data_IF_992420601126
#
_entry.id   IF_992420601126
#
_cell.length_a   1.000
_cell.length_b   1.000
_cell.length_c   1.000
_cell.angle_alpha   90.00
_cell.angle_beta   90.00
_cell.angle_gamma   90.00
#
_symmetry.space_group_name_H-M   'P 1'
#
loop_
_entity.id
_entity.type
_entity.pdbx_description
1 polymer ?
#
# COMPACT_ATOMS: atom_id res chain seq x y z
N UNK A 1 -10.15 15.22 -9.53
CA UNK A 1 -9.71 13.85 -9.58
C UNK A 1 -8.98 13.40 -8.63
N UNK A 2 -8.69 12.34 -7.40
CA UNK A 2 -7.87 12.00 -6.82
C UNK A 2 -7.32 10.62 -7.05
N UNK A 3 -6.19 10.34 -7.24
CA UNK A 3 -5.41 8.99 -7.28
C UNK A 3 -5.65 7.95 -6.37
N UNK A 4 -5.85 7.18 -6.40
CA UNK A 4 -6.89 6.05 -5.29
C UNK A 4 -5.47 5.19 -5.01
N UNK A 5 -5.21 5.11 -3.77
CA UNK A 5 -3.80 4.71 -3.53
C UNK A 5 -4.08 3.21 -2.26
N UNK A 6 -3.77 2.32 -2.27
CA UNK A 6 -3.97 0.61 -2.02
C UNK A 6 -2.39 0.85 -0.90
N UNK A 7 -2.57 0.73 0.62
CA UNK A 7 -1.57 0.81 1.41
C UNK A 7 -1.22 -0.54 1.81
N UNK A 8 -0.34 -1.20 1.10
CA UNK A 8 -0.21 -3.03 1.14
C UNK A 8 1.38 -3.03 2.34
N UNK A 9 0.85 -3.03 3.52
CA UNK A 9 1.85 -3.12 4.03
C UNK A 9 1.16 -3.37 5.94
N UNK A 10 2.05 -4.52 6.42
CA UNK A 10 1.19 -4.79 7.50
C UNK A 10 1.17 -3.94 8.79
N UNK A 11 2.64 -3.09 9.09
CA UNK A 11 2.80 -2.50 10.07
C UNK A 11 1.19 -1.10 10.10
N UNK A 12 1.12 -1.01 11.53
CA UNK A 12 0.07 -0.13 11.46
C UNK A 12 0.05 1.34 11.56
N UNK A 13 1.50 1.19 12.17
CA UNK A 13 2.14 2.84 12.38
C UNK A 13 2.51 3.16 11.11
N UNK A 14 3.17 2.65 10.40
CA UNK A 14 3.25 2.73 8.67
C UNK A 14 2.27 3.30 7.66
N UNK A 15 1.42 2.18 7.98
CA UNK A 15 -0.06 2.75 7.12
C UNK A 15 -0.53 3.77 7.74
N UNK A 16 -0.64 4.61 8.94
CA UNK A 16 -1.28 5.81 9.29
C UNK A 16 -0.26 6.84 8.94
N UNK A 17 1.11 7.00 9.07
CA UNK A 17 1.78 8.01 8.90
C UNK A 17 1.58 8.11 7.01
N UNK A 18 1.22 6.96 6.26
CA UNK A 18 1.67 7.03 5.00
C UNK A 18 0.00 7.69 4.82
N UNK A 19 -1.12 7.15 5.46
CA UNK A 19 -2.36 7.93 5.23
C UNK A 19 -2.28 9.37 5.63
N UNK A 20 -1.74 9.86 6.40
CA UNK A 20 -1.14 11.52 6.98
C UNK A 20 -0.67 11.69 5.90
N UNK A 21 0.08 11.70 5.41
CA UNK A 21 0.86 11.86 4.35
C UNK A 21 -0.10 12.21 3.24
N UNK A 22 -0.60 11.42 2.77
CA UNK A 22 -1.43 10.61 1.55
C UNK A 22 -3.04 12.28 1.98
N UNK A 23 -3.14 12.30 2.79
CA UNK A 23 -3.96 13.26 3.45
C UNK A 23 -4.19 15.22 3.19
N UNK A 24 -2.31 14.90 2.84
CA UNK A 24 -2.24 16.51 3.00
C UNK A 24 -1.94 16.68 1.09
N UNK A 25 -2.08 15.72 0.46
CA UNK A 25 -2.62 16.05 -0.70
C UNK A 25 -3.78 16.23 -1.29
N UNK A 26 -4.35 17.20 -2.61
CA UNK A 26 -5.23 17.09 -3.11
C UNK A 26 -5.82 16.26 -4.01
N UNK A 27 -4.79 15.84 -4.51
CA UNK A 27 -5.04 14.73 -5.61
C UNK A 27 -4.52 13.44 -4.97
N UNK A 28 -4.70 12.96 -3.80
CA UNK A 28 -4.04 11.69 -3.56
C UNK A 28 -5.19 11.44 -2.22
N UNK A 29 -5.59 9.84 -2.08
CA UNK A 29 -6.71 10.04 -0.96
C UNK A 29 -6.36 8.00 -0.93
N UNK A 30 -6.58 7.59 0.57
CA UNK A 30 -5.72 6.39 0.85
C UNK A 30 -7.21 5.36 0.40
N UNK A 31 -7.26 4.42 -0.84
CA UNK A 31 -8.23 3.70 -0.79
C UNK A 31 -8.48 2.31 0.32
N UNK A 32 -7.89 2.27 0.74
CA UNK A 32 -7.74 0.91 1.52
C UNK A 32 -6.39 0.53 2.04
N UNK A 33 -6.01 -0.72 3.04
CA UNK A 33 -5.06 -1.68 3.46
C UNK A 33 -5.25 -2.98 3.36
N UNK A 34 -3.81 -3.36 2.73
CA UNK A 34 -3.50 -4.57 3.03
C UNK A 34 -2.58 -5.15 3.78
N UNK A 35 -2.60 -6.23 4.36
CA UNK A 35 -1.48 -6.95 5.30
C UNK A 35 -0.68 -8.05 4.60
N UNK A 36 -0.97 -8.58 3.32
CA UNK A 36 -0.25 -9.97 2.99
C UNK A 36 -0.91 -9.98 1.77
N UNK A 37 0.05 -11.04 0.72
CA UNK A 37 -0.39 -10.67 -0.73
C UNK A 37 -1.78 -11.59 -1.18
N UNK A 38 -2.09 -12.20 -0.82
CA UNK A 38 -3.95 -13.10 -1.12
C UNK A 38 -4.94 -11.66 -0.76
N UNK A 39 -4.83 -10.90 0.21
CA UNK A 39 -5.92 -10.06 0.63
C UNK A 39 -5.52 -9.05 -0.03
N UNK A 40 -3.77 -8.38 -0.76
CA UNK A 40 -3.62 -7.61 -1.64
C UNK A 40 -4.24 -7.53 -2.52
N UNK A 41 -4.42 -9.01 -3.36
CA UNK A 41 -4.70 -9.33 -5.00
C UNK A 41 -6.45 -8.87 -4.42
N UNK A 42 -6.65 -9.30 -3.38
CA UNK A 42 -8.36 -8.98 -3.59
C UNK A 42 -8.58 -7.78 -3.88
N UNK A 43 -8.04 -6.84 -2.53
CA UNK A 43 -8.25 -5.37 -3.04
C UNK A 43 -8.03 -4.72 -3.63
N UNK A 44 -6.96 -5.29 -4.67
CA UNK A 44 -6.78 -4.60 -5.99
C UNK A 44 -8.18 -4.64 -6.96
N UNK A 45 -8.71 -5.71 -6.75
CA UNK A 45 -9.60 -6.48 -7.44
C UNK A 45 -11.36 -5.66 -7.38
N UNK A 46 -10.96 -5.36 -5.64
CA UNK A 46 -12.26 -5.02 -5.33
C UNK A 46 -12.01 -3.20 -5.24
N UNK A 47 -11.20 -2.82 -4.89
CA UNK A 47 -10.94 -1.32 -4.90
C UNK A 47 -10.62 -0.85 -5.86
N UNK A 48 -9.95 -1.42 -7.27
CA UNK A 48 -9.28 -0.97 -7.90
C UNK A 48 -8.55 0.08 -7.84
N UNK A 49 -7.77 0.44 -7.07
CA UNK A 49 -6.76 1.16 -6.86
C UNK A 49 -5.71 1.97 -8.14
N UNK A 50 -5.58 2.84 -7.98
CA UNK A 50 -4.60 3.99 -9.72
C UNK A 50 -3.49 2.98 -9.16
N UNK A 51 -3.02 3.47 -7.40
CA UNK A 51 -1.58 2.82 -7.40
C UNK A 51 -1.31 1.90 -5.99
N UNK A 52 -0.76 1.00 -6.18
CA UNK A 52 -0.17 0.03 -4.88
C UNK A 52 0.89 0.50 -4.31
N UNK A 53 1.06 0.62 -3.35
CA UNK A 53 2.48 0.83 -2.27
C UNK A 53 2.51 -0.22 -2.08
N UNK A 54 3.64 -0.93 -1.79
CA UNK A 54 4.18 -1.80 -1.35
C UNK A 54 5.25 -1.90 -0.36
N UNK A 55 5.33 -2.73 0.82
CA UNK A 55 6.35 -2.53 1.53
C UNK A 55 7.92 -3.79 0.52
N UNK A 56 8.68 -3.01 0.21
CA UNK A 56 9.70 -3.46 -0.84
C UNK A 56 11.00 -4.18 0.54
N UNK A 57 10.96 -3.57 1.46
CA UNK A 57 12.17 -3.61 2.83
C UNK A 57 11.17 -4.79 3.26
N UNK A 58 11.83 -6.05 3.51
CA UNK A 58 11.67 -6.81 4.75
C UNK A 58 12.57 -7.02 5.42
N UNK A 59 12.08 -7.98 6.27
CA UNK A 59 13.02 -8.11 7.65
C UNK A 59 14.35 -9.08 7.18
N UNK A 60 13.89 -9.81 6.07
CA UNK A 60 15.00 -10.83 5.72
C UNK A 60 15.37 -10.29 4.67
N UNK A 61 16.59 -10.70 4.03
CA UNK A 61 16.91 -10.86 2.96
C UNK A 61 16.22 -10.97 1.82
N UNK A 62 15.30 -12.16 1.68
CA UNK A 62 14.58 -12.78 0.69
C UNK A 62 13.55 -11.19 0.09
N UNK A 63 13.98 -10.50 0.49
CA UNK A 63 12.52 -9.14 0.15
C UNK A 63 13.84 -8.83 -1.32
N UNK A 64 14.86 -8.56 -1.39
CA UNK A 64 15.63 -8.76 -2.12
C UNK A 64 16.10 -9.94 -3.24
N UNK A 65 15.55 -10.42 -3.00
CA UNK A 65 15.54 -11.66 -3.95
C UNK A 65 14.24 -11.77 -4.28
N UNK A 66 13.45 -11.41 -4.52
CA UNK A 66 12.23 -11.20 -5.18
C UNK A 66 12.20 -10.05 -6.14
N UNK A 67 12.79 -9.09 -5.87
CA UNK A 67 12.56 -8.14 -7.01
C UNK A 67 13.75 -8.35 -7.79
N UNK A 68 14.44 -9.67 -8.27
CA UNK A 68 15.23 -9.57 -9.18
C UNK A 68 14.68 -10.50 -10.49
#
# INVERSE_FOLDING_TARGET
MKLRVLIADPDPDLQRTITAALSQERDMEAAGFSSGGTETLSQIQSLRPDVVLLELVQPRLDGLGVLR
#
